data_IF_128939252902
#
_entry.id   IF_128939252902
#
_cell.length_a   1.000
_cell.length_b   1.000
_cell.length_c   1.000
_cell.angle_alpha   90.00
_cell.angle_beta   90.00
_cell.angle_gamma   90.00
#
_symmetry.space_group_name_H-M   'P 1'
#
loop_
_entity.id
_entity.type
_entity.pdbx_description
1 polymer ?
#
# COMPACT_ATOMS: atom_id res chain seq x y z
N UNK A 1 -20.14 -9.79 -0.97
CA UNK A 1 -19.83 -8.40 -0.29
C UNK A 1 -18.56 -8.58 0.47
N UNK A 2 -17.93 -9.76 0.64
CA UNK A 2 -16.87 -9.59 1.97
C UNK A 2 -15.59 -9.57 0.66
N UNK A 3 -15.52 -9.86 -0.44
CA UNK A 3 -14.56 -9.63 -1.09
C UNK A 3 -14.15 -8.10 -1.62
N UNK A 4 -15.09 -7.45 -2.39
CA UNK A 4 -14.98 -5.95 -2.27
C UNK A 4 -14.26 -5.14 -1.03
N UNK A 5 -14.70 -5.48 0.01
CA UNK A 5 -14.06 -4.79 1.18
C UNK A 5 -12.31 -4.83 1.23
N UNK A 6 -12.00 -5.76 0.91
CA UNK A 6 -10.37 -6.46 0.51
C UNK A 6 -9.63 -5.17 -0.39
N UNK A 7 -10.63 -5.83 -1.23
CA UNK A 7 -9.74 -4.67 -2.53
C UNK A 7 -10.02 -3.58 -2.57
N UNK A 8 -11.14 -2.63 -1.73
CA UNK A 8 -11.35 -1.06 -1.65
C UNK A 8 -10.12 -1.13 0.02
N UNK A 9 -10.16 -2.09 0.33
CA UNK A 9 -8.79 -1.23 1.67
C UNK A 9 -7.95 -1.06 0.73
N UNK A 10 -7.55 -2.25 0.07
CA UNK A 10 -6.21 -2.34 -0.58
C UNK A 10 -6.12 -1.25 -1.54
N UNK A 11 -6.82 -0.69 -2.27
CA UNK A 11 -6.93 0.37 -2.85
C UNK A 11 -6.17 2.01 -1.88
N UNK A 12 -6.96 1.90 -0.91
CA UNK A 12 -6.84 2.92 -0.06
C UNK A 12 -5.48 3.08 0.48
N UNK A 13 -4.90 2.20 0.54
CA UNK A 13 -3.32 1.73 1.42
C UNK A 13 -2.72 1.92 0.16
N UNK A 14 -2.58 1.57 -1.52
CA UNK A 14 -1.62 2.16 -2.41
C UNK A 14 -1.90 3.64 -2.67
N UNK A 15 -3.24 4.55 -2.27
CA UNK A 15 -2.99 5.82 -2.75
C UNK A 15 -2.05 6.43 -1.44
N UNK A 16 -2.27 5.99 0.22
CA UNK A 16 -0.92 6.15 0.93
C UNK A 16 0.24 5.64 0.58
N UNK A 17 0.78 4.66 -0.06
CA UNK A 17 1.77 3.93 -0.04
C UNK A 17 2.71 5.02 -1.42
N UNK A 18 1.57 5.45 -2.37
CA UNK A 18 2.08 6.36 -3.32
C UNK A 18 2.55 7.65 -2.72
N UNK A 19 1.62 8.61 -1.71
CA UNK A 19 1.84 9.33 -1.17
C UNK A 19 3.27 9.63 -0.38
N UNK A 20 3.43 8.44 0.28
CA UNK A 20 4.41 8.18 0.92
C UNK A 20 6.02 7.93 -0.20
N UNK A 21 5.66 7.39 -1.22
CA UNK A 21 7.23 7.46 -2.24
C UNK A 21 7.08 9.04 -2.92
N UNK A 22 6.29 9.88 -2.44
CA UNK A 22 6.15 11.51 -2.90
C UNK A 22 6.83 11.95 -1.59
N UNK A 23 6.28 11.81 -0.48
CA UNK A 23 7.58 12.49 0.35
C UNK A 23 8.99 11.85 0.45
N UNK A 24 9.10 10.65 0.22
CA UNK A 24 10.51 10.67 0.36
C UNK A 24 11.38 10.91 -1.19
N UNK A 25 10.37 10.93 -2.30
CA UNK A 25 11.05 11.93 -3.74
C UNK A 25 11.29 13.27 -2.93
N UNK A 26 10.86 13.89 -2.15
CA UNK A 26 10.97 15.14 -1.67
C UNK A 26 11.95 15.18 -0.72
N UNK A 27 12.29 14.40 0.23
CA UNK A 27 13.06 14.50 0.92
C UNK A 27 14.58 13.80 0.58
N UNK A 28 14.78 13.51 -0.42
CA UNK A 28 15.82 13.27 -1.41
C UNK A 28 16.31 14.48 -2.36
N UNK A 29 15.52 15.44 -3.01
CA UNK A 29 15.46 16.82 -3.51
C UNK A 29 15.78 17.61 -2.68
N UNK A 30 15.93 17.78 -1.17
CA UNK A 30 15.93 18.64 -0.24
C UNK A 30 17.64 18.59 0.66
N UNK A 31 17.99 16.90 0.42
CA UNK A 31 19.25 16.58 0.72
C UNK A 31 18.59 16.11 2.27
N UNK A 32 17.57 15.44 2.50
CA UNK A 32 17.21 15.35 3.73
C UNK A 32 17.01 13.34 4.01
N UNK A 33 18.49 13.19 3.72
CA UNK A 33 18.90 11.53 3.04
C UNK A 33 17.60 10.78 4.44
N UNK A 34 17.45 10.88 6.05
CA UNK A 34 16.66 10.25 6.63
C UNK A 34 15.23 10.12 6.13
N UNK A 35 14.96 11.13 5.87
CA UNK A 35 13.33 11.82 5.44
C UNK A 35 13.21 10.36 4.38
N UNK A 36 13.71 10.75 2.86
CA UNK A 36 13.43 10.08 2.03
C UNK A 36 13.65 8.58 1.98
N UNK A 37 14.99 7.99 3.38
CA UNK A 37 15.04 6.32 3.57
C UNK A 37 13.82 6.35 4.32
N UNK A 38 13.05 7.04 5.35
CA UNK A 38 12.08 6.65 6.33
C UNK A 38 10.73 6.28 5.67
N UNK A 39 10.42 7.42 4.67
CA UNK A 39 9.19 7.44 3.83
C UNK A 39 9.43 6.35 2.43
N UNK A 40 10.51 6.13 2.60
CA UNK A 40 10.95 4.94 1.12
C UNK A 40 10.17 3.64 1.98
N UNK A 41 10.80 3.21 3.09
CA UNK A 41 10.24 2.00 4.28
C UNK A 41 8.91 2.00 4.41
N UNK A 42 8.13 3.05 4.72
CA UNK A 42 6.75 3.14 4.98
C UNK A 42 6.21 3.33 3.49
N UNK A 43 6.22 3.64 2.61
CA UNK A 43 5.96 3.33 1.44
C UNK A 43 6.05 1.55 1.10
N UNK A 44 6.59 1.04 0.78
CA UNK A 44 7.01 -0.41 0.92
C UNK A 44 6.41 -0.96 1.68
N UNK A 45 6.04 -0.76 2.80
CA UNK A 45 5.39 -1.44 4.13
C UNK A 45 3.72 -1.52 3.73
N UNK A 46 3.09 -0.17 3.35
CA UNK A 46 1.98 -0.01 2.88
C UNK A 46 2.01 -0.29 1.34
N UNK A 47 2.11 -0.95 0.35
CA UNK A 47 2.31 -1.61 -0.95
C UNK A 47 2.05 -3.16 -0.78
N UNK A 48 2.80 -3.70 0.62
CA UNK A 48 2.98 -5.04 0.77
C UNK A 48 1.52 -5.29 1.59
N UNK A 49 1.24 -4.37 2.76
CA UNK A 49 -0.15 -4.12 2.87
C UNK A 49 -1.25 -4.23 2.16
N UNK A 50 -1.16 -3.24 1.23
CA UNK A 50 -2.61 -3.26 -0.03
C UNK A 50 -2.55 -4.78 -0.97
N UNK A 51 -1.16 -4.97 -1.17
CA UNK A 51 -1.02 -6.16 -1.96
C UNK A 51 -2.05 -7.77 -1.35
N UNK A 52 -1.46 -7.93 0.19
CA UNK A 52 -1.99 -8.42 1.29
C UNK A 52 -3.95 -8.80 0.86
N UNK A 53 -4.14 -7.24 1.38
CA UNK A 53 -5.50 -7.19 1.37
C UNK A 53 -6.33 -7.37 -0.12
N UNK A 54 -5.95 -7.18 -0.63
CA UNK A 54 -6.23 -7.13 -2.18
C UNK A 54 -6.61 -8.75 -2.80
N UNK A 55 -5.07 -9.31 -2.14
CA UNK A 55 -5.10 -11.19 -2.44
C UNK A 55 -5.64 -11.65 -1.66
N UNK A 56 -5.66 -11.45 0.00
CA UNK A 56 -6.89 -11.91 0.49
C UNK A 56 -8.14 -11.57 0.07
N UNK A 57 -8.83 -10.53 0.09
CA UNK A 57 -9.60 -10.21 -0.99
C UNK A 57 -10.48 -11.19 -2.11
N UNK A 58 -9.12 -11.26 -2.65
CA UNK A 58 -9.81 -12.18 -4.28
C UNK A 58 -9.40 -13.83 -3.74
N UNK A 59 -8.86 -13.94 -2.99
CA UNK A 59 -9.18 -15.13 -2.36
C UNK A 59 -10.28 -16.07 -1.44
N UNK A 60 -10.79 -15.19 -0.77
CA UNK A 60 -12.07 -14.94 0.27
C UNK A 60 -12.96 -15.21 -1.10
N UNK A 61 -13.18 -14.33 -1.69
CA UNK A 61 -14.16 -13.89 -2.84
C UNK A 61 -14.23 -15.39 -3.90
N UNK A 62 -13.16 -16.08 -4.52
CA UNK A 62 -13.12 -17.39 -4.70
C UNK A 62 -13.61 -18.82 -3.76
N UNK A 63 -13.37 -18.51 -2.89
CA UNK A 63 -13.50 -19.76 -1.61
C UNK A 63 -15.35 -19.65 -1.51
N UNK A 64 -16.19 -18.31 -1.68
CA UNK A 64 -17.35 -18.84 -1.66
C UNK A 64 -18.14 -19.04 -2.86
N UNK A 65 -17.48 -19.45 -3.67
CA UNK A 65 -17.98 -19.66 -5.38
C UNK A 65 -17.74 -20.69 -6.03
N UNK A 66 -17.06 -22.04 -5.14
CA UNK A 66 -17.23 -23.16 -4.79
C UNK A 66 -17.85 -24.27 -4.43
#
# INVERSE_FOLDING_TARGET
>A
MKSVIGIVIGVIWLVFAFRAFGFSAAGGSTGADDLQFWWAVVGSLLTIAAGAAIVGGLIHGRAQRG
#
